data_IF_618007908084
#
_entry.id   IF_618007908084
#
_cell.length_a   1.000
_cell.length_b   1.000
_cell.length_c   1.000
_cell.angle_alpha   90.00
_cell.angle_beta   90.00
_cell.angle_gamma   90.00
#
_symmetry.space_group_name_H-M   'P 1'
#
loop_
_entity.id
_entity.type
_entity.pdbx_description
1 polymer ?
#
# COMPACT_ATOMS: atom_id res chain seq x y z
N UNK A 1 -28.06 9.45 -11.54
CA UNK A 1 -27.55 9.52 -9.79
C UNK A 1 -26.26 9.26 -10.19
N UNK A 2 -25.45 8.43 -10.80
CA UNK A 2 -24.05 7.65 -10.88
C UNK A 2 -23.66 9.17 -12.03
N UNK A 3 -23.99 9.81 -12.84
CA UNK A 3 -23.67 10.99 -14.27
C UNK A 3 -23.13 12.21 -13.60
N UNK A 4 -23.41 12.67 -12.19
CA UNK A 4 -23.09 14.03 -12.20
C UNK A 4 -21.70 14.14 -11.19
N UNK A 5 -21.23 12.52 -10.81
CA UNK A 5 -20.78 12.51 -9.61
C UNK A 5 -19.20 12.37 -10.68
N UNK A 6 -18.76 11.90 -11.65
CA UNK A 6 -17.80 11.92 -12.45
C UNK A 6 -17.48 13.26 -12.61
N UNK A 7 -17.61 14.19 -13.16
CA UNK A 7 -17.32 15.37 -13.25
C UNK A 7 -16.70 16.14 -11.90
N UNK A 8 -17.54 15.64 -11.18
CA UNK A 8 -16.68 16.35 -9.65
C UNK A 8 -15.41 15.53 -9.27
N UNK A 9 -15.20 14.47 -9.36
CA UNK A 9 -14.34 13.30 -9.32
C UNK A 9 -13.56 13.92 -10.23
N UNK A 10 -13.65 14.33 -11.41
CA UNK A 10 -12.34 14.78 -12.24
C UNK A 10 -11.85 16.07 -11.92
N UNK A 11 -12.73 16.95 -11.25
CA UNK A 11 -12.19 18.42 -11.05
C UNK A 11 -11.70 18.07 -9.55
N UNK A 12 -11.49 16.95 -8.66
CA UNK A 12 -11.26 16.74 -7.20
C UNK A 12 -10.12 16.04 -7.84
N UNK A 13 -9.66 15.54 -8.66
CA UNK A 13 -8.54 14.51 -9.13
C UNK A 13 -7.55 15.57 -9.86
N UNK A 14 -8.19 16.79 -10.09
CA UNK A 14 -7.40 17.97 -10.13
C UNK A 14 -6.95 18.92 -9.25
N UNK A 15 -7.46 18.82 -7.91
CA UNK A 15 -6.95 19.41 -6.97
C UNK A 15 -5.99 18.40 -6.06
N UNK A 16 -4.84 19.48 -5.93
CA UNK A 16 -3.58 18.88 -4.87
C UNK A 16 -4.20 18.41 -3.48
N UNK A 17 -5.41 18.24 -3.06
CA UNK A 17 -6.15 18.28 -1.85
C UNK A 17 -6.18 16.98 -2.30
N UNK A 18 -6.39 15.97 -3.64
CA UNK A 18 -6.58 14.61 -3.02
C UNK A 18 -5.73 13.63 -3.21
N UNK A 19 -4.49 14.05 -3.47
CA UNK A 19 -3.44 13.77 -3.88
C UNK A 19 -2.54 13.77 -1.72
N UNK A 20 -3.04 15.17 -1.35
CA UNK A 20 -2.32 15.07 -0.10
C UNK A 20 -3.61 14.11 0.73
N UNK A 21 -4.83 14.04 0.56
CA UNK A 21 -5.10 13.19 1.58
C UNK A 21 -4.86 11.35 1.14
N UNK A 22 -4.78 11.06 -0.11
CA UNK A 22 -3.93 9.97 -0.04
C UNK A 22 -2.92 9.75 0.71
N UNK A 23 -1.80 11.06 0.64
CA UNK A 23 -0.60 10.64 1.03
C UNK A 23 -0.62 10.75 2.75
N UNK A 24 -1.84 11.08 3.39
CA UNK A 24 -1.68 11.35 4.88
C UNK A 24 -2.48 10.12 5.08
N UNK A 25 -3.20 9.85 4.09
CA UNK A 25 -3.92 8.48 4.41
C UNK A 25 -2.69 7.43 5.05
N UNK A 26 -1.86 7.29 4.03
CA UNK A 26 -0.59 6.37 3.90
C UNK A 26 0.08 6.27 4.98
N UNK A 27 0.31 7.61 5.03
CA UNK A 27 1.26 8.10 6.32
C UNK A 27 0.69 7.66 7.50
N UNK A 28 -0.79 8.27 7.70
CA UNK A 28 -1.66 7.50 8.94
C UNK A 28 -1.59 5.67 9.19
N UNK A 29 -1.46 5.10 7.94
CA UNK A 29 -1.56 3.73 8.18
C UNK A 29 -0.11 3.13 8.76
N UNK A 30 1.20 3.81 8.41
CA UNK A 30 2.38 3.65 8.30
C UNK A 30 2.88 4.08 9.93
N UNK A 31 1.80 5.07 10.44
CA UNK A 31 2.35 5.48 11.95
C UNK A 31 1.78 4.20 12.76
N UNK A 32 0.02 3.87 12.25
CA UNK A 32 -0.58 3.04 12.92
C UNK A 32 0.97 1.41 12.88
N UNK A 33 1.17 1.43 11.65
CA UNK A 33 2.32 -0.17 11.99
C UNK A 33 3.33 0.15 12.63
N UNK A 34 3.92 1.26 12.66
CA UNK A 34 5.25 1.70 13.90
C UNK A 34 4.48 1.87 15.13
N UNK A 35 3.69 2.62 15.59
CA UNK A 35 2.74 2.01 16.94
C UNK A 35 2.62 0.81 17.08
N UNK A 36 1.98 -0.56 16.32
CA UNK A 36 2.05 -2.08 16.81
C UNK A 36 3.27 -2.01 16.68
N UNK A 37 4.10 -1.90 15.97
CA UNK A 37 5.54 -2.38 16.19
C UNK A 37 6.36 -2.19 17.50
N UNK A 38 6.55 -0.69 17.98
CA UNK A 38 7.30 -0.14 18.61
C UNK A 38 6.36 -0.26 20.26
N UNK A 39 4.93 -0.22 20.59
CA UNK A 39 4.07 0.22 21.89
C UNK A 39 3.66 -1.14 22.30
N UNK A 40 2.94 -2.25 21.36
CA UNK A 40 2.78 -3.66 21.28
C UNK A 40 3.62 -4.60 21.51
N UNK A 41 5.10 -3.94 21.01
CA UNK A 41 6.11 -4.90 20.79
C UNK A 41 6.49 -6.30 19.63
N UNK A 42 5.50 -5.89 18.69
CA UNK A 42 5.22 -6.72 17.47
C UNK A 42 6.00 -6.75 16.70
N UNK A 43 6.92 -8.23 16.54
CA UNK A 43 8.43 -8.41 15.25
C UNK A 43 7.62 -8.11 14.57
N UNK A 44 8.19 -6.96 13.31
CA UNK A 44 7.65 -7.52 12.21
C UNK A 44 8.81 -8.63 11.30
N UNK A 45 7.55 -9.15 10.01
CA UNK A 45 7.66 -10.31 9.39
C UNK A 45 8.17 -9.72 7.80
N UNK A 46 8.92 -10.76 7.04
CA UNK A 46 9.68 -10.41 6.23
C UNK A 46 8.39 -9.95 5.39
N UNK A 47 7.22 -10.76 4.72
CA UNK A 47 6.16 -9.92 3.90
C UNK A 47 5.72 -8.81 4.47
N UNK A 48 5.20 -8.66 5.74
CA UNK A 48 5.11 -7.25 6.46
C UNK A 48 5.72 -6.15 5.97
N UNK A 49 7.49 -6.04 5.95
CA UNK A 49 7.66 -5.58 5.38
C UNK A 49 8.10 -5.17 3.94
N UNK A 50 8.00 -5.95 3.30
CA UNK A 50 7.31 -5.76 1.68
C UNK A 50 6.08 -5.28 1.44
N UNK A 51 5.11 -5.20 2.37
CA UNK A 51 3.47 -4.78 2.46
C UNK A 51 3.88 -3.23 2.55
N UNK A 52 4.57 -2.99 3.59
CA UNK A 52 5.05 -1.18 3.88
C UNK A 52 6.14 -0.57 2.67
N UNK A 53 6.86 -1.18 2.39
CA UNK A 53 7.60 -0.82 1.38
C UNK A 53 6.25 -0.60 -0.10
N UNK A 54 5.59 -1.11 -0.42
CA UNK A 54 4.69 -1.34 -0.88
C UNK A 54 4.03 0.15 -0.80
N UNK A 55 2.83 0.46 0.42
CA UNK A 55 2.85 1.31 1.11
C UNK A 55 3.63 2.89 0.93
N UNK A 56 4.45 2.76 1.14
CA UNK A 56 6.01 3.93 0.82
C UNK A 56 5.94 4.07 -0.89
N UNK A 57 6.00 2.66 -1.90
CA UNK A 57 5.81 3.24 -2.89
C UNK A 57 4.02 4.20 -3.58
N UNK A 58 3.17 3.53 -2.64
CA UNK A 58 1.92 4.65 -2.74
C UNK A 58 2.35 6.16 -2.50
N UNK A 59 2.86 5.86 -1.48
CA UNK A 59 3.10 7.48 -0.60
C UNK A 59 3.82 8.23 -1.65
N UNK A 60 4.90 7.78 -2.69
CA UNK A 60 5.86 8.27 -3.48
C UNK A 60 5.63 8.68 -4.72
N UNK A 61 4.08 7.83 -5.37
CA UNK A 61 3.13 8.28 -6.22
C UNK A 61 2.49 9.35 -6.14
N UNK A 62 1.65 9.41 -4.88
CA UNK A 62 0.98 10.44 -4.39
C UNK A 62 1.66 12.02 -4.33
N UNK A 63 2.81 11.72 -4.01
CA UNK A 63 3.81 12.88 -4.13
C UNK A 63 4.57 13.42 -5.60
N UNK A 64 3.99 12.46 -6.42
CA UNK A 64 4.81 12.92 -7.43
C UNK A 64 3.17 13.34 -8.17
N UNK A 65 2.51 13.10 -7.91
CA UNK A 65 1.38 13.63 -8.64
C UNK A 65 0.89 14.84 -7.70
N UNK A 66 0.98 15.16 -6.49
CA UNK A 66 1.24 16.73 -6.16
C UNK A 66 1.91 17.82 -6.37
N UNK A 67 3.65 17.67 -7.06
CA UNK A 67 4.31 18.38 -7.43
C UNK A 67 3.75 19.06 -8.16
N UNK A 68 2.90 18.30 -9.52
CA UNK A 68 2.40 19.61 -10.77
C UNK A 68 0.67 18.26 -11.25
N UNK A 69 -0.55 18.62 -11.09
CA UNK A 69 -1.41 18.18 -11.53
C UNK A 69 -1.95 18.72 -12.31
N UNK A 70 -1.38 19.52 -12.52
CA UNK A 70 -2.21 20.35 -14.34
C UNK A 70 -1.40 19.48 -15.37
N UNK A 71 0.09 18.81 -14.74
CA UNK A 71 0.51 18.20 -16.08
C UNK A 71 -0.18 16.87 -16.12
N UNK A 72 -0.33 16.93 -17.21
CA UNK A 72 -1.01 15.54 -17.54
C UNK A 72 -0.28 14.61 -17.77
N UNK A 73 0.97 14.77 -18.38
CA UNK A 73 2.70 13.21 -18.13
C UNK A 73 2.25 13.55 -16.43
N UNK A 74 2.92 13.94 -15.92
CA UNK A 74 3.28 13.96 -14.82
C UNK A 74 1.83 13.14 -13.50
N UNK A 75 0.66 13.25 -13.93
CA UNK A 75 -0.76 12.82 -13.31
C UNK A 75 -0.55 11.47 -13.75
N UNK A 76 -0.05 11.20 -14.91
CA UNK A 76 -0.66 9.51 -15.45
C UNK A 76 0.46 9.03 -15.18
N UNK A 77 1.72 9.35 -14.80
CA UNK A 77 3.01 8.70 -14.11
C UNK A 77 2.64 8.36 -12.82
N UNK A 78 2.16 9.70 -11.78
CA UNK A 78 1.69 9.47 -10.41
C UNK A 78 0.06 7.92 -10.09
N UNK A 79 -0.21 8.33 -11.20
CA UNK A 79 -1.48 7.25 -11.60
C UNK A 79 -1.40 5.76 -11.87
N UNK A 80 -0.14 5.93 -12.73
CA UNK A 80 0.51 4.51 -13.29
C UNK A 80 1.69 4.28 -12.17
N UNK A 81 1.75 4.47 -11.30
CA UNK A 81 2.98 4.31 -10.20
C UNK A 81 2.29 4.24 -8.46
N UNK A 82 1.10 4.59 -8.23
CA UNK A 82 -0.15 4.36 -7.39
C UNK A 82 -0.41 3.13 -7.68
N UNK A 83 -1.42 2.83 -9.01
CA UNK A 83 -2.03 1.44 -9.48
C UNK A 83 -1.24 0.24 -9.41
N UNK A 84 0.84 0.57 -9.69
CA UNK A 84 1.33 -0.72 -9.79
C UNK A 84 1.69 -1.27 -8.28
N UNK A 85 1.72 -0.29 -7.88
CA UNK A 85 2.45 -0.39 -5.99
C UNK A 85 0.83 -0.81 -5.25
N UNK A 86 0.07 -0.24 -6.05
CA UNK A 86 -1.38 -1.21 -4.58
C UNK A 86 -1.65 -2.89 -5.24
N UNK A 87 -1.42 -2.70 -6.65
CA UNK A 87 -1.62 -3.91 -7.25
C UNK A 87 -0.16 -5.10 -6.80
N UNK A 88 0.82 -4.64 -6.42
CA UNK A 88 2.33 -5.40 -6.25
C UNK A 88 1.60 -5.61 -4.46
N UNK A 89 0.94 -4.50 -3.58
CA UNK A 89 1.23 -4.86 -2.37
C UNK A 89 -0.25 -5.40 -2.01
N UNK A 90 -1.57 -5.36 -3.08
CA UNK A 90 -2.74 -6.57 -2.88
C UNK A 90 -2.48 -8.30 -3.19
N UNK A 91 -1.33 -8.24 -4.17
CA UNK A 91 -0.24 -9.47 -4.36
C UNK A 91 -0.22 -9.95 -3.31
N UNK A 92 0.87 -9.37 -2.84
CA UNK A 92 1.72 -9.46 -0.71
C UNK A 92 0.87 -9.77 -0.20
N UNK A 93 0.23 -9.24 0.35
CA UNK A 93 -1.02 -9.36 1.19
C UNK A 93 -1.73 -11.00 1.22
N UNK A 94 -2.08 -10.61 -0.11
CA UNK A 94 -3.06 -12.56 -0.41
C UNK A 94 -1.74 -13.82 -0.60
N UNK A 95 -0.73 -13.37 -0.32
CA UNK A 95 0.49 -14.45 -0.78
C UNK A 95 0.21 -15.02 1.28
N UNK A 96 0.38 -13.36 2.04
CA UNK A 96 0.55 -13.54 3.09
C UNK A 96 -1.00 -14.46 4.01
N UNK A 97 -1.59 -13.75 3.49
CA UNK A 97 -2.78 -14.66 4.23
C UNK A 97 -2.66 -15.78 3.53
N UNK A 98 -2.51 -16.41 2.11
CA UNK A 98 -2.12 -17.38 1.69
C UNK A 98 -1.69 -18.41 2.68
N UNK A 99 0.08 -17.83 3.39
CA UNK A 99 0.51 -18.69 4.82
C UNK A 99 -0.07 -18.77 5.76
N UNK A 100 -0.99 -17.81 6.12
CA UNK A 100 -1.44 -18.47 7.62
C UNK A 100 -2.68 -19.13 7.46
N UNK A 101 -3.42 -19.48 5.93
CA UNK A 101 -4.92 -19.93 5.97
C UNK A 101 -4.14 -21.70 5.88
N UNK A 102 -2.86 -22.04 4.66
CA UNK A 102 -2.44 -22.92 4.82
C UNK A 102 -0.73 -23.32 5.07
N UNK A 103 -0.78 -23.27 6.46
CA UNK A 103 0.68 -23.64 6.87
C UNK A 103 1.38 -24.65 5.92
N UNK A 104 2.06 -25.00 4.77
CA UNK A 104 2.53 -25.71 4.69
C UNK A 104 4.34 -25.96 4.98
N UNK A 105 4.75 -26.96 4.99
CA UNK A 105 6.29 -26.98 5.63
C UNK A 105 7.29 -26.51 4.59
N UNK A 106 6.54 -26.89 3.41
CA UNK A 106 7.41 -26.45 2.08
C UNK A 106 7.19 -24.75 1.77
N UNK A 107 6.61 -24.35 1.88
CA UNK A 107 6.46 -22.97 1.79
C UNK A 107 6.63 -21.92 3.30
N UNK A 108 7.72 -22.09 3.54
CA UNK A 108 8.32 -21.02 4.67
C UNK A 108 8.60 -19.69 3.82
N UNK A 109 8.38 -18.90 4.93
CA UNK A 109 8.50 -17.37 4.32
C UNK A 109 10.12 -17.38 4.71
N UNK A 110 11.07 -16.74 3.47
CA UNK A 110 12.20 -16.20 4.15
C UNK A 110 12.45 -15.65 4.93
N UNK A 111 13.54 -16.04 5.86
CA UNK A 111 14.46 -15.07 7.10
C UNK A 111 14.75 -14.07 7.03
N UNK A 112 15.11 -13.36 5.60
CA UNK A 112 15.57 -12.41 5.22
C UNK A 112 15.21 -11.75 3.89
N UNK A 113 14.78 -9.98 3.88
CA UNK A 113 14.65 -9.85 3.17
C UNK A 113 16.00 -9.60 1.67
N UNK A 114 14.98 -10.03 0.62
CA UNK A 114 15.75 -10.23 -1.01
C UNK A 114 15.45 -8.40 -1.54
N UNK A 115 15.90 -7.71 -1.00
CA UNK A 115 16.10 -6.26 -1.64
C UNK A 115 17.48 -6.18 -2.40
N UNK A 116 16.84 -5.56 -3.56
CA UNK A 116 18.00 -5.07 -4.85
C UNK A 116 19.19 -4.43 -4.47
N UNK A 117 20.61 -4.76 -5.13
CA UNK A 117 21.76 -4.04 -4.02
C UNK A 117 21.81 -2.57 -4.74
N UNK A 118 21.00 -2.27 -4.90
CA UNK A 118 20.91 -0.64 -5.31
C UNK A 118 19.85 -0.20 -4.16
N UNK A 119 19.19 -0.47 -3.24
CA UNK A 119 18.70 -0.26 -2.19
C UNK A 119 18.39 -0.96 -1.15
N UNK A 120 19.33 -1.58 -0.44
CA UNK A 120 19.21 -2.47 0.65
C UNK A 120 18.45 -1.20 1.76
N UNK A 121 16.99 -1.26 2.24
CA UNK A 121 16.48 -0.75 2.83
C UNK A 121 16.94 -1.09 4.25
N UNK A 122 16.48 -2.35 4.32
CA UNK A 122 17.14 -2.95 5.72
C UNK A 122 18.78 -2.46 6.28
N UNK A 123 19.63 -1.68 5.55
CA UNK A 123 20.32 -1.23 6.15
C UNK A 123 20.26 0.05 6.48
N UNK A 124 19.29 0.92 5.36
CA UNK A 124 18.91 1.94 5.84
C UNK A 124 18.27 2.61 6.44
N UNK A 125 17.49 1.61 7.23
CA UNK A 125 16.73 2.17 8.54
C UNK A 125 15.84 0.82 8.92
N UNK A 126 17.08 0.10 9.81
CA UNK A 126 17.10 -1.10 10.25
C UNK A 126 15.54 -0.89 11.53
N UNK A 127 15.77 -0.12 11.88
CA UNK A 127 14.58 -0.09 13.05
C UNK A 127 13.33 0.12 12.43
N UNK A 128 12.82 0.32 11.12
CA UNK A 128 11.77 -0.01 10.33
C UNK A 128 11.63 -1.40 9.52
N UNK A 129 12.85 -1.74 8.83
CA UNK A 129 12.72 -2.85 8.31
C UNK A 129 13.31 -3.80 8.34
N UNK A 130 14.20 -3.97 9.55
CA UNK A 130 14.73 -5.73 9.70
C UNK A 130 13.49 -6.27 10.58
N UNK A 131 13.41 -7.42 9.98
CA UNK A 131 12.80 -8.64 9.88
C UNK A 131 12.77 -9.56 10.75
N UNK A 132 11.96 -9.72 11.91
CA UNK A 132 12.16 -10.63 13.46
C UNK A 132 11.47 -11.61 13.73
N UNK A 133 10.34 -11.42 13.08
CA UNK A 133 9.38 -12.65 13.14
C UNK A 133 9.20 -13.52 12.11
N UNK A 134 8.17 -14.90 12.38
CA UNK A 134 7.26 -15.51 11.72
C UNK A 134 6.73 -15.11 10.83
N UNK A 135 5.76 -15.36 9.47
CA UNK A 135 4.82 -15.24 8.88
C UNK A 135 3.53 -15.73 9.04
N UNK A 136 4.13 -17.25 9.40
CA UNK A 136 3.04 -17.89 9.92
C UNK A 136 2.44 -17.94 10.85
N UNK A 137 2.57 -17.09 12.28
CA UNK A 137 2.50 -17.28 13.27
C UNK A 137 0.98 -15.68 13.05
N UNK A 138 -0.20 -16.22 13.63
CA UNK A 138 -0.93 -14.95 14.19
C UNK A 138 -0.92 -14.13 15.20
N UNK A 139 0.16 -13.33 15.39
CA UNK A 139 0.43 -12.13 16.65
C UNK A 139 -1.04 -11.21 16.72
N UNK A 140 -1.78 -10.43 16.32
CA UNK A 140 -2.52 -9.69 16.67
C UNK A 140 -3.97 -10.53 15.27
N UNK A 141 -5.28 -10.27 16.06
CA UNK A 141 -6.56 -10.55 15.24
C UNK A 141 -7.08 -9.20 16.25
N UNK A 142 -7.94 -8.32 14.96
CA UNK A 142 -9.26 -7.54 15.07
C UNK A 142 -10.23 -7.89 14.46
N UNK A 143 -11.60 -7.98 15.35
CA UNK A 143 -12.66 -8.23 14.86
C UNK A 143 -12.71 -9.88 13.95
N UNK A 144 -12.07 -10.59 14.42
CA UNK A 144 -11.70 -12.13 13.97
C UNK A 144 -10.67 -12.37 13.10
N UNK A 145 -10.80 -11.19 12.14
CA UNK A 145 -9.67 -11.31 10.97
C UNK A 145 -8.23 -10.42 11.79
N UNK A 146 -7.03 -11.44 11.36
CA UNK A 146 -5.41 -11.26 11.16
C UNK A 146 -5.65 -9.98 10.57
N UNK A 147 -4.20 -9.34 10.70
CA UNK A 147 -3.33 -7.97 10.15
C UNK A 147 -3.26 -8.28 8.81
N UNK A 148 -3.03 -9.33 8.37
CA UNK A 148 -2.46 -9.13 6.61
C UNK A 148 -3.98 -9.19 6.39
N UNK A 149 -4.90 -10.39 6.68
CA UNK A 149 -6.28 -9.90 5.89
C UNK A 149 -6.79 -8.53 5.55
N UNK A 150 -6.74 -7.67 7.10
CA UNK A 150 -7.46 -6.13 7.18
C UNK A 150 -6.33 -5.06 5.51
N UNK A 151 -4.95 -5.63 5.53
CA UNK A 151 -3.87 -5.34 4.64
C UNK A 151 -4.50 -5.59 3.50
N UNK A 152 -5.04 -6.85 3.10
CA UNK A 152 -5.60 -7.00 1.79
C UNK A 152 -6.90 -6.42 1.43
N UNK A 153 -7.89 -5.64 2.49
CA UNK A 153 -8.98 -4.95 2.01
C UNK A 153 -8.32 -3.73 1.68
N UNK A 154 -7.78 -3.31 2.97
CA UNK A 154 -6.81 -1.76 2.39
C UNK A 154 -6.17 -1.71 1.07
N UNK A 155 -5.71 -2.85 0.58
CA UNK A 155 -5.19 -2.33 -0.72
C UNK A 155 -5.68 -2.69 -2.04
N UNK A 156 -6.80 -3.57 -1.53
CA UNK A 156 -7.90 -4.16 -2.40
C UNK A 156 -8.71 -2.53 -2.84
N UNK A 157 -9.49 -1.73 -1.44
CA UNK A 157 -9.94 -0.21 -1.37
C UNK A 157 -9.04 0.70 -2.31
N UNK A 158 -7.89 1.15 -2.14
CA UNK A 158 -7.09 1.70 -2.89
C UNK A 158 -6.68 1.42 -4.00
N UNK A 159 -7.09 -0.21 -4.53
CA UNK A 159 -6.62 -0.64 -6.32
C UNK A 159 -8.32 -0.08 -6.49
N UNK A 160 -9.56 0.19 -6.13
CA UNK A 160 -10.58 -0.02 -6.39
C UNK A 160 -10.67 1.72 -6.65
N UNK A 161 -9.85 2.55 -5.81
CA UNK A 161 -10.25 4.07 -5.95
C UNK A 161 -8.84 4.78 -6.64
N UNK A 162 -7.85 3.92 -7.24
CA UNK A 162 -7.71 4.21 -8.64
C UNK A 162 -8.05 3.95 -9.46
N UNK A 163 -8.55 2.52 -10.07
CA UNK A 163 -9.00 2.28 -10.91
C UNK A 163 -10.10 3.42 -11.15
N UNK A 164 -11.54 3.55 -10.20
CA UNK A 164 -12.40 4.86 -10.38
C UNK A 164 -11.78 6.05 -10.80
N UNK A 165 -10.64 6.64 -10.00
CA UNK A 165 -10.14 7.67 -10.70
C UNK A 165 -9.45 7.35 -12.19
N UNK A 166 -8.53 6.59 -12.57
CA UNK A 166 -8.11 6.23 -14.16
C UNK A 166 -9.39 6.40 -14.99
N UNK A 167 -10.83 5.41 -14.52
CA UNK A 167 -11.83 5.42 -15.37
C UNK A 167 -12.20 6.54 -15.43
N UNK A 168 -12.79 7.80 -14.57
CA UNK A 168 -13.33 9.17 -14.72
C UNK A 168 -11.89 10.12 -15.51
N UNK A 169 -10.92 9.83 -14.90
CA UNK A 169 -9.94 10.57 -16.99
C UNK A 169 -10.55 10.16 -17.58
N UNK A 170 -10.70 8.75 -18.56
CA UNK A 170 -11.01 8.38 -19.40
C UNK A 170 -12.80 8.43 -19.82
N UNK A 171 -13.47 8.89 -18.89
CA UNK A 171 -14.65 9.19 -19.20
C UNK A 171 -15.11 10.85 -19.73
N UNK A 172 -14.74 10.74 -21.28
CA UNK A 172 -15.17 12.39 -21.62
C UNK A 172 -16.74 12.26 -21.09
N UNK A 173 -16.15 13.82 -20.46
CA UNK A 173 -17.62 14.57 -19.98
C UNK A 173 -17.90 14.87 -21.58
N UNK A 174 -19.33 14.20 -21.92
CA UNK A 174 -20.30 14.80 -22.90
C UNK A 174 -21.14 15.51 -22.42
#
# INVERSE_FOLDING_TARGET
MFVSFLPSLKQFSLQRRAWLILFLFIIFFESCALFFQHVMMLSPCVMCVYERVAMLGVASAALIGLINPRNAMLRYIGLAGWAYTAFRGFELAREHVGFQLHPSPFSTCDIFPQFPNWAPLNQWAPWMFEPTGDCSKIVWQFLSLSMPQWLVVIFACNLIAVTVIILAQFSKAK
#
